data_IF_078838305739
#
_entry.id   IF_078838305739
#
_cell.length_a   1.000
_cell.length_b   1.000
_cell.length_c   1.000
_cell.angle_alpha   90.00
_cell.angle_beta   90.00
_cell.angle_gamma   90.00
#
_symmetry.space_group_name_H-M   'P 1'
#
loop_
_entity.id
_entity.type
_entity.pdbx_description
1 polymer ?
#
# COMPACT_ATOMS: atom_id res chain seq x y z
N UNK A 1 -41.41 -32.04 37.59
CA UNK A 1 -41.09 -31.91 36.58
C UNK A 1 -41.40 -30.71 35.87
N UNK A 2 -40.06 -29.89 35.85
CA UNK A 2 -39.52 -28.68 35.26
C UNK A 2 -37.79 -29.07 35.73
N UNK A 3 -37.04 -28.96 34.46
CA UNK A 3 -35.95 -28.37 33.54
C UNK A 3 -35.21 -27.07 34.46
N UNK A 4 -34.11 -27.27 34.06
CA UNK A 4 -33.29 -27.50 32.76
C UNK A 4 -31.10 -27.33 33.67
N UNK A 5 -30.97 -28.17 32.41
CA UNK A 5 -29.22 -28.29 32.46
C UNK A 5 -28.56 -27.13 32.13
N UNK A 6 -27.13 -26.61 32.73
CA UNK A 6 -26.34 -25.23 32.09
C UNK A 6 -25.19 -26.24 32.31
N UNK A 7 -24.85 -26.60 30.96
CA UNK A 7 -23.17 -27.30 30.32
C UNK A 7 -22.64 -25.87 30.66
N UNK A 8 -21.26 -25.93 31.27
CA UNK A 8 -20.67 -24.80 31.23
C UNK A 8 -19.56 -24.94 30.25
N UNK A 9 -19.74 -24.22 29.33
CA UNK A 9 -18.97 -24.07 28.18
C UNK A 9 -17.55 -23.24 28.25
N UNK A 10 -16.83 -23.79 28.24
CA UNK A 10 -15.29 -23.15 28.43
C UNK A 10 -15.28 -22.19 27.03
N UNK A 11 -14.84 -20.70 27.44
CA UNK A 11 -14.54 -19.53 26.28
C UNK A 11 -12.71 -20.24 26.42
N UNK A 12 -12.31 -20.01 25.18
CA UNK A 12 -11.28 -20.13 24.53
C UNK A 12 -10.78 -18.56 24.72
N UNK A 13 -9.50 -18.40 24.80
CA UNK A 13 -9.01 -17.17 24.80
C UNK A 13 -7.97 -16.51 23.34
N UNK A 14 -8.39 -15.55 23.29
CA UNK A 14 -7.99 -14.57 22.36
C UNK A 14 -7.11 -14.97 20.94
N UNK A 15 -6.96 -14.72 20.11
CA UNK A 15 -5.74 -14.48 19.03
C UNK A 15 -5.13 -13.01 19.59
N UNK A 16 -4.03 -13.28 19.49
CA UNK A 16 -3.27 -11.79 19.15
C UNK A 16 -2.98 -11.44 17.82
N UNK A 17 -3.93 -9.68 17.91
CA UNK A 17 -3.74 -9.70 16.98
C UNK A 17 -2.58 -8.31 17.26
N UNK A 18 -1.78 -8.61 16.18
CA UNK A 18 -0.41 -7.79 15.76
C UNK A 18 -1.26 -6.35 15.61
N UNK A 19 -0.94 -5.26 16.15
CA UNK A 19 -1.13 -3.82 15.73
C UNK A 19 -1.00 -3.90 14.31
N UNK A 20 -2.11 -3.54 13.18
CA UNK A 20 -2.30 -3.12 12.42
C UNK A 20 -1.77 -1.63 12.25
N UNK A 21 -0.52 -1.11 11.70
CA UNK A 21 -0.23 0.18 11.28
C UNK A 21 -1.41 1.02 10.38
N UNK A 22 -1.95 1.96 10.76
CA UNK A 22 -2.61 2.93 10.12
C UNK A 22 -1.84 3.45 9.08
N UNK A 23 -0.77 3.36 8.97
CA UNK A 23 -0.75 3.06 7.73
C UNK A 23 0.17 2.23 6.88
N UNK A 24 -0.27 2.06 5.64
CA UNK A 24 0.01 0.68 4.90
C UNK A 24 1.19 1.26 3.93
N UNK A 25 1.51 2.40 3.38
CA UNK A 25 2.62 2.69 2.53
C UNK A 25 3.43 3.80 3.20
N UNK A 26 4.84 4.20 2.81
CA UNK A 26 5.51 5.49 3.23
C UNK A 26 6.17 5.93 1.85
N UNK A 27 5.93 7.08 1.79
CA UNK A 27 6.42 8.14 0.99
C UNK A 27 7.57 9.21 1.00
N UNK A 28 8.93 9.13 0.66
CA UNK A 28 9.81 9.83 0.87
C UNK A 28 9.91 11.78 1.30
N UNK A 29 9.40 11.53 0.31
CA UNK A 29 9.64 12.79 -0.57
C UNK A 29 8.06 13.38 -1.02
N UNK A 30 7.68 14.89 -1.38
CA UNK A 30 6.01 15.57 -1.26
C UNK A 30 6.66 14.96 -3.00
N UNK A 31 7.70 14.98 -3.56
CA UNK A 31 7.76 14.82 -5.50
C UNK A 31 7.84 13.12 -5.62
N UNK A 32 7.94 12.29 -4.85
CA UNK A 32 7.81 11.03 -5.28
C UNK A 32 6.36 11.29 -5.89
N UNK A 33 6.31 9.84 -6.81
CA UNK A 33 5.62 9.53 -7.59
C UNK A 33 4.92 8.57 -6.92
N UNK A 34 5.22 7.86 -6.17
CA UNK A 34 5.18 6.36 -5.62
C UNK A 34 5.17 6.19 -4.28
N UNK A 35 4.31 5.38 -3.27
CA UNK A 35 4.78 4.91 -1.75
C UNK A 35 5.00 3.89 -1.70
N UNK A 36 5.71 3.37 -1.15
CA UNK A 36 6.22 1.82 -0.97
C UNK A 36 5.26 1.03 0.75
N UNK A 37 4.53 -0.20 0.34
CA UNK A 37 4.07 -0.76 0.78
C UNK A 37 4.71 -1.57 1.91
N UNK A 38 4.15 -0.97 3.07
CA UNK A 38 5.00 -1.54 4.49
C UNK A 38 4.20 -3.13 4.96
N UNK A 39 2.88 -3.17 4.50
CA UNK A 39 2.59 -4.65 4.75
C UNK A 39 1.95 -4.69 3.05
N UNK A 40 1.16 -5.99 2.70
CA UNK A 40 0.24 -6.18 1.83
C UNK A 40 -1.22 -5.41 1.39
N UNK A 41 -0.88 -4.62 0.40
CA UNK A 41 -2.65 -4.34 0.38
C UNK A 41 -3.01 -5.00 -0.22
N UNK A 42 -4.68 -5.24 -0.50
CA UNK A 42 -5.18 -5.95 -1.09
C UNK A 42 -6.30 -4.95 -2.13
N UNK A 43 -6.33 -5.40 -3.20
CA UNK A 43 -7.36 -5.00 -4.82
C UNK A 43 -8.31 -4.62 -4.12
N UNK A 44 -8.69 -3.00 -4.02
CA UNK A 44 -10.08 -2.54 -3.93
C UNK A 44 -9.97 -1.68 -2.60
N UNK A 45 -8.50 -2.23 -1.17
CA UNK A 45 -8.85 -1.45 -0.45
C UNK A 45 -7.99 0.13 -0.22
N UNK A 46 -8.81 0.25 0.23
CA UNK A 46 -8.74 2.09 0.75
C UNK A 46 -7.55 1.90 1.59
N UNK A 47 -6.21 2.63 1.36
CA UNK A 47 -5.30 2.87 2.43
C UNK A 47 -4.56 4.08 2.46
N UNK A 48 -4.02 4.30 3.64
CA UNK A 48 -3.28 5.50 4.02
C UNK A 48 -1.96 5.12 3.84
N UNK A 49 -1.59 6.32 3.38
CA UNK A 49 0.06 6.61 3.35
C UNK A 49 0.02 7.42 4.14
N UNK A 50 1.94 7.77 4.31
CA UNK A 50 2.40 8.96 5.01
C UNK A 50 3.67 9.35 4.44
N UNK A 51 3.95 11.04 4.20
CA UNK A 51 5.02 11.62 3.74
C UNK A 51 6.24 11.66 4.99
N UNK A 52 7.00 10.70 4.90
CA UNK A 52 8.27 10.84 5.98
C UNK A 52 8.69 12.46 6.33
N UNK A 53 8.73 13.22 5.33
CA UNK A 53 9.15 14.07 5.47
C UNK A 53 8.38 15.54 6.48
N UNK A 54 6.95 15.37 6.04
CA UNK A 54 6.14 16.09 6.98
C UNK A 54 5.20 15.61 7.59
N UNK A 55 4.98 14.25 8.34
CA UNK A 55 3.83 13.58 8.58
C UNK A 55 2.59 13.82 7.99
N UNK A 56 2.55 14.37 7.13
CA UNK A 56 1.07 14.51 6.14
C UNK A 56 0.72 13.03 5.81
N UNK A 57 -0.71 12.97 5.30
CA UNK A 57 -1.14 11.81 4.73
C UNK A 57 -1.95 11.36 3.42
N UNK A 58 -2.07 11.03 2.55
CA UNK A 58 -2.72 10.87 1.56
C UNK A 58 -3.43 9.27 1.42
N UNK A 59 -5.10 9.51 1.27
CA UNK A 59 -6.01 8.20 1.06
C UNK A 59 -6.07 7.60 -0.48
N UNK A 60 -5.72 6.89 -0.75
CA UNK A 60 -5.77 6.04 -1.91
C UNK A 60 -6.11 4.75 -1.83
N UNK A 61 -7.22 4.44 -2.84
CA UNK A 61 -7.86 3.12 -3.07
C UNK A 61 -6.94 2.62 -4.00
N UNK A 62 -6.65 1.11 -3.72
CA UNK A 62 -5.31 -0.17 -4.36
C UNK A 62 -6.32 -0.11 -5.77
N UNK A 63 -5.75 -0.25 -7.00
CA UNK A 63 -6.85 -0.82 -8.43
C UNK A 63 -6.11 -2.31 -8.55
N UNK A 64 -5.42 -2.48 -7.81
CA UNK A 64 -5.00 -4.30 -8.08
C UNK A 64 -4.10 -4.17 -6.12
N UNK A 65 -3.79 -5.76 -5.85
CA UNK A 65 -3.13 -6.29 -5.09
C UNK A 65 -1.53 -5.92 -5.08
N UNK A 66 -1.24 -5.08 -4.37
CA UNK A 66 0.02 -4.12 -3.48
C UNK A 66 0.96 -5.25 -3.07
N UNK A 67 2.12 -6.32 -3.58
CA UNK A 67 3.09 -6.96 -1.87
C UNK A 67 3.62 -6.02 -1.21
N UNK A 68 4.34 -6.28 -0.01
CA UNK A 68 5.12 -5.86 0.49
C UNK A 68 5.87 -5.18 0.42
N UNK A 69 6.86 -4.26 0.29
CA UNK A 69 7.69 -3.35 -0.08
C UNK A 69 7.76 -3.09 -1.75
N UNK A 70 6.47 -3.04 -2.50
CA UNK A 70 6.36 -3.33 -3.83
C UNK A 70 5.84 -1.63 -3.53
N UNK A 71 5.62 -0.63 -5.01
CA UNK A 71 4.89 0.35 -5.21
C UNK A 71 3.56 0.43 -5.16
N UNK A 72 3.29 1.71 -4.71
CA UNK A 72 1.80 2.56 -5.52
C UNK A 72 1.82 3.85 -6.07
N UNK A 73 1.32 3.71 -6.79
CA UNK A 73 1.53 5.12 -7.93
C UNK A 73 0.34 6.11 -6.84
N UNK A 74 1.29 7.04 -6.51
CA UNK A 74 0.73 8.66 -6.24
C UNK A 74 0.15 9.45 -7.19
N UNK A 75 0.57 9.36 -8.81
CA UNK A 75 0.27 10.30 -9.88
C UNK A 75 -0.25 9.52 -10.50
N UNK A 76 -0.70 10.28 -11.67
CA UNK A 76 -1.04 9.97 -12.80
C UNK A 76 0.43 10.29 -13.79
N UNK A 77 0.72 9.22 -14.78
CA UNK A 77 1.51 9.48 -15.94
C UNK A 77 1.27 8.89 -17.04
N UNK A 78 1.65 9.45 -18.29
CA UNK A 78 1.53 8.36 -19.34
C UNK A 78 2.56 7.47 -19.79
N UNK A 79 2.33 6.68 -20.92
CA UNK A 79 3.63 6.16 -21.26
C UNK A 79 4.77 6.92 -21.41
N UNK A 80 5.77 6.12 -21.59
CA UNK A 80 7.39 6.94 -21.84
C UNK A 80 7.51 8.32 -20.63
N UNK A 81 6.99 8.35 -19.53
CA UNK A 81 7.23 9.68 -18.27
C UNK A 81 8.12 9.08 -17.52
N UNK A 82 8.74 10.36 -17.23
CA UNK A 82 9.69 10.04 -15.94
C UNK A 82 9.05 9.41 -14.42
N UNK A 83 9.59 8.47 -14.00
CA UNK A 83 8.71 7.90 -12.56
C UNK A 83 9.87 8.45 -11.88
N UNK A 84 9.56 9.13 -11.03
CA UNK A 84 10.49 10.21 -9.35
C UNK A 84 10.73 9.30 -8.14
N UNK A 85 10.92 9.11 -7.60
CA UNK A 85 11.59 8.62 -6.42
C UNK A 85 13.07 8.64 -5.51
N UNK A 86 12.45 9.00 -4.00
CA UNK A 86 13.59 9.60 -3.42
C UNK A 86 14.10 11.09 -4.14
N UNK A 87 13.48 11.82 -5.02
CA UNK A 87 13.53 12.75 -5.83
C UNK A 87 14.77 12.68 -6.91
N UNK A 88 14.57 11.55 -7.52
CA UNK A 88 15.39 11.17 -8.26
C UNK A 88 14.52 10.60 -9.47
N UNK A 89 15.13 10.37 -10.65
CA UNK A 89 14.18 9.06 -11.69
C UNK A 89 14.42 7.83 -11.35
N UNK A 90 13.96 7.12 -11.60
CA UNK A 90 14.17 5.76 -11.05
C UNK A 90 13.90 5.06 -12.41
N UNK A 91 12.84 5.35 -13.62
CA UNK A 91 12.77 4.77 -14.44
C UNK A 91 11.77 5.85 -15.37
N UNK A 92 11.37 4.79 -16.68
CA UNK A 92 10.11 5.43 -17.48
C UNK A 92 9.07 4.64 -17.45
N UNK A 93 8.24 5.31 -17.27
CA UNK A 93 6.83 4.16 -17.67
C UNK A 93 6.88 3.32 -18.78
N UNK A 94 6.44 2.40 -18.95
CA UNK A 94 5.75 1.74 -19.97
C UNK A 94 4.37 1.49 -20.58
N UNK A 95 3.79 1.93 -19.99
CA UNK A 95 2.06 1.73 -20.23
C UNK A 95 1.59 3.27 -18.99
N UNK A 96 0.72 3.93 -19.40
CA UNK A 96 -0.15 4.71 -18.14
C UNK A 96 -0.47 4.15 -17.21
N UNK A 97 0.22 4.77 -16.19
CA UNK A 97 0.00 4.63 -14.87
C UNK A 97 -1.29 5.69 -14.08
N UNK A 98 -1.80 4.86 -13.15
CA UNK A 98 -3.36 6.07 -12.49
C UNK A 98 -2.72 5.62 -10.58
N UNK A 99 -3.32 6.62 -10.51
CA UNK A 99 -3.08 6.93 -8.88
C UNK A 99 -3.52 5.28 -8.37
N UNK A 100 -3.55 5.11 -7.64
CA UNK A 100 -3.51 3.65 -7.13
C UNK A 100 -2.47 2.70 -7.35
N UNK A 101 -2.13 2.32 -8.76
CA UNK A 101 -1.75 1.59 -9.60
C UNK A 101 -0.24 0.90 -8.98
N UNK A 102 -0.25 -0.37 -8.86
CA UNK A 102 0.88 -1.13 -8.83
C UNK A 102 2.12 -1.33 -9.45
N UNK A 103 3.21 -0.41 -8.90
CA UNK A 103 4.22 -0.26 -9.87
C UNK A 103 5.50 -1.12 -9.21
N UNK A 104 5.81 -1.98 -10.55
CA UNK A 104 7.09 -2.82 -10.67
C UNK A 104 7.66 -2.94 -11.97
N UNK A 105 8.35 -4.14 -11.96
CA UNK A 105 9.21 -3.88 -13.19
C UNK A 105 8.70 -4.25 -14.29
N UNK A 106 7.27 -4.84 -14.53
CA UNK A 106 6.43 -5.12 -15.85
C UNK A 106 5.53 -3.51 -16.07
N UNK A 107 5.69 -2.96 -15.46
CA UNK A 107 4.91 -1.64 -15.89
C UNK A 107 5.90 0.35 -16.01
N UNK A 108 7.51 -0.39 -15.68
CA UNK A 108 8.40 0.70 -16.08
C UNK A 108 9.24 0.21 -16.30
N UNK A 109 10.26 0.48 -17.22
CA UNK A 109 11.51 0.10 -17.22
C UNK A 109 12.61 1.06 -16.08
N UNK A 110 13.66 0.44 -15.69
CA UNK A 110 13.81 1.00 -14.57
C UNK A 110 15.35 1.97 -15.14
N UNK A 111 15.77 2.81 -14.88
CA UNK A 111 16.81 3.39 -14.87
C UNK A 111 17.71 2.44 -14.77
N UNK A 112 18.58 1.83 -15.66
CA UNK A 112 19.96 0.97 -15.24
C UNK A 112 20.86 1.95 -14.60
N UNK A 113 21.74 1.72 -13.78
CA UNK A 113 23.08 2.19 -13.85
C UNK A 113 23.85 1.18 -14.46
#
# INVERSE_FOLDING_TARGET
MVKGAGSYVKSKESETTTPVSRHRFLIHNKEDHVGVATTPIEEDEQVIGVYMEDNSEVNIRANKAIPLGHKISLVELDAEQPIIKYGIQIGITTCALHVGDYVHTHNIKTARW
#
